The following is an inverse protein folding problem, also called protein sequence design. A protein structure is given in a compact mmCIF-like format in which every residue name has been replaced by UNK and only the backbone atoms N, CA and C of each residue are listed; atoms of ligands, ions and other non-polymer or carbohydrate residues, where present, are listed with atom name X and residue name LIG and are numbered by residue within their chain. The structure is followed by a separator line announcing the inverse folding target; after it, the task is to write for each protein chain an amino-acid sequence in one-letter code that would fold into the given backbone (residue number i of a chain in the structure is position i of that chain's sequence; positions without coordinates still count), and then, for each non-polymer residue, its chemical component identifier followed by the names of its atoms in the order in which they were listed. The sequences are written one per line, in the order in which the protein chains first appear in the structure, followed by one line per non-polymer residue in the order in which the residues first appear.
data_IF_467600834537
#
_entry.id   IF_467600834537
#
_cell.length_a   1.000
_cell.length_b   1.000
_cell.length_c   1.000
_cell.angle_alpha   90.00
_cell.angle_beta   90.00
_cell.angle_gamma   90.00
#
_symmetry.space_group_name_H-M   'P 1'
#
loop_
_entity.id
_entity.type
_entity.pdbx_description
1 polymer ?
#
# COMPACT_ATOMS: atom_id res chain seq x y z
N UNK A 1 -33.18 -7.68 9.82
CA UNK A 1 -31.74 -7.41 9.50
C UNK A 1 -31.80 -6.50 8.60
N UNK A 2 -30.60 -5.65 8.74
CA UNK A 2 -29.93 -4.90 7.88
C UNK A 2 -29.28 -5.00 6.61
N UNK A 3 -29.54 -4.72 5.71
CA UNK A 3 -28.60 -4.85 4.80
C UNK A 3 -28.05 -3.86 3.82
N UNK A 4 -26.73 -4.20 3.43
CA UNK A 4 -25.79 -3.01 3.07
C UNK A 4 -25.60 -3.43 1.70
N UNK A 5 -25.26 -3.16 0.30
CA UNK A 5 -25.05 -2.95 -0.96
C UNK A 5 -23.22 -3.28 -1.41
N UNK A 6 -22.62 -3.99 -1.56
CA UNK A 6 -21.13 -4.44 -2.15
C UNK A 6 -20.99 -3.42 -3.37
N UNK A 7 -20.77 -2.87 -3.89
CA UNK A 7 -20.35 -1.85 -5.07
C UNK A 7 -19.15 -1.17 -4.42
N UNK A 8 -18.32 -0.61 -5.55
CA UNK A 8 -17.14 0.21 -5.10
C UNK A 8 -17.44 0.98 -3.71
N UNK A 9 -17.94 1.57 -3.67
CA UNK A 9 -18.32 2.83 -2.69
C UNK A 9 -19.61 2.84 -1.77
N UNK A 10 -20.36 1.56 -1.84
CA UNK A 10 -21.59 0.92 -0.82
C UNK A 10 -21.06 -0.52 -0.27
N UNK A 11 -21.49 -0.32 1.31
CA UNK A 11 -21.20 -2.13 1.64
C UNK A 11 -22.90 -2.36 2.13
N UNK A 12 -22.99 -3.25 1.57
CA UNK A 12 -24.23 -3.96 2.00
C UNK A 12 -24.43 -4.72 2.72
N UNK A 13 -24.99 -5.48 3.91
CA UNK A 13 -25.04 -6.81 4.16
C UNK A 13 -26.18 -6.48 5.21
N UNK A 14 -26.70 -7.79 5.31
CA UNK A 14 -27.66 -8.37 6.49
C UNK A 14 -27.11 -8.92 7.50
N UNK A 15 -27.74 -8.05 8.99
CA UNK A 15 -27.74 -8.33 10.06
C UNK A 15 -28.71 -8.77 10.78
N UNK A 16 -28.86 -10.01 11.35
CA UNK A 16 -29.08 -10.55 12.40
C UNK A 16 -29.08 -9.62 13.99
N UNK A 17 -29.76 -8.78 14.28
CA UNK A 17 -29.73 -8.20 15.49
C UNK A 17 -30.20 -9.07 16.45
N UNK A 18 -29.88 -9.42 17.42
CA UNK A 18 -29.38 -10.04 18.59
C UNK A 18 -30.67 -9.19 19.11
N UNK A 19 -31.75 -10.27 19.82
CA UNK A 19 -32.40 -10.19 21.35
C UNK A 19 -32.14 -8.77 22.32
N UNK A 20 -31.20 -8.58 22.45
CA UNK A 20 -30.36 -7.41 23.41
C UNK A 20 -29.18 -7.68 22.79
N UNK A 21 -28.54 -6.34 23.23
CA UNK A 21 -26.95 -6.16 23.03
C UNK A 21 -26.76 -4.87 22.08
N UNK A 22 -25.61 -4.91 21.29
CA UNK A 22 -25.17 -4.20 20.39
C UNK A 22 -24.69 -5.03 19.39
N UNK A 23 -24.65 -4.19 17.95
CA UNK A 23 -24.09 -4.86 16.74
C UNK A 23 -23.34 -3.98 16.37
N UNK A 24 -21.61 -4.39 16.16
CA UNK A 24 -20.69 -3.62 15.17
C UNK A 24 -20.44 -4.29 14.17
N UNK A 25 -20.76 -3.39 12.77
CA UNK A 25 -20.79 -3.36 11.46
C UNK A 25 -19.65 -2.71 10.81
N UNK A 26 -19.57 -2.98 10.28
CA UNK A 26 -18.44 -2.34 9.20
C UNK A 26 -17.35 -2.29 9.23
N UNK A 27 -16.37 -1.79 9.75
CA UNK A 27 -14.37 -2.05 8.98
C UNK A 27 -14.58 -1.59 7.51
N UNK A 28 -15.27 -0.03 7.34
CA UNK A 28 -14.89 0.82 6.11
C UNK A 28 -15.19 1.71 6.31
N UNK A 29 -14.61 2.65 5.29
CA UNK A 29 -14.86 4.09 5.16
C UNK A 29 -16.58 4.56 5.13
N UNK A 30 -17.06 4.95 5.30
CA UNK A 30 -18.56 5.89 4.77
C UNK A 30 -18.93 6.79 5.14
N UNK A 31 -20.08 7.32 4.31
CA UNK A 31 -20.42 8.87 5.03
C UNK A 31 -21.90 8.64 4.98
N UNK A 32 -22.47 7.98 4.66
CA UNK A 32 -24.03 7.67 4.73
C UNK A 32 -24.24 6.22 5.36
N UNK A 33 -25.54 6.24 6.77
CA UNK A 33 -25.52 4.84 6.60
C UNK A 33 -27.15 4.85 6.85
N UNK A 34 -27.66 3.76 5.88
CA UNK A 34 -29.23 3.64 5.96
C UNK A 34 -29.45 2.07 6.58
N UNK A 35 -30.49 2.04 7.26
CA UNK A 35 -31.25 1.11 7.73
C UNK A 35 -32.37 0.93 7.37
N UNK A 36 -32.55 -0.52 6.77
CA UNK A 36 -33.43 -1.04 6.44
C UNK A 36 -34.62 -2.22 6.98
N UNK A 37 -35.32 -2.01 7.52
CA UNK A 37 -36.16 -3.45 8.00
C UNK A 37 -36.67 -4.53 7.09
N UNK A 38 -36.02 -5.56 6.96
CA UNK A 38 -36.59 -6.08 5.71
C UNK A 38 -37.95 -6.93 6.02
N UNK A 39 -37.82 -7.25 7.11
CA UNK A 39 -39.56 -7.94 7.82
C UNK A 39 -40.86 -7.37 7.80
N UNK A 40 -41.36 -7.48 7.03
CA UNK A 40 -42.23 -6.66 6.74
C UNK A 40 -43.22 -6.31 8.33
N UNK A 41 -43.45 -7.05 8.93
CA UNK A 41 -44.24 -6.98 9.82
C UNK A 41 -43.48 -6.74 11.62
N UNK A 42 -41.94 -6.85 11.72
CA UNK A 42 -41.11 -6.61 12.60
C UNK A 42 -41.38 -5.60 12.80
N UNK A 43 -40.33 -5.26 14.45
CA UNK A 43 -40.50 -3.71 15.00
C UNK A 43 -39.55 -3.99 15.37
N UNK A 44 -38.58 -2.62 15.19
CA UNK A 44 -37.26 -2.54 15.36
C UNK A 44 -37.01 -1.31 16.75
N UNK A 45 -36.68 -1.28 17.53
CA UNK A 45 -36.23 -0.36 18.85
C UNK A 45 -34.93 -0.28 18.74
N UNK A 46 -34.42 1.12 18.35
CA UNK A 46 -33.09 1.31 18.30
C UNK A 46 -32.67 2.19 19.17
N UNK A 47 -31.70 2.06 20.13
CA UNK A 47 -31.95 3.02 21.18
C UNK A 47 -30.40 3.96 20.53
N UNK A 48 -29.26 3.97 20.21
CA UNK A 48 -28.34 4.83 19.20
C UNK A 48 -28.04 3.72 18.36
N UNK A 49 -27.52 4.83 17.32
CA UNK A 49 -26.45 4.64 16.13
C UNK A 49 -25.06 5.59 15.88
N UNK A 50 -24.15 4.60 16.30
CA UNK A 50 -23.12 5.19 16.82
C UNK A 50 -21.85 4.70 15.11
N UNK A 51 -21.07 6.12 15.04
CA UNK A 51 -20.13 5.95 14.34
C UNK A 51 -18.77 6.14 15.33
N UNK A 52 -17.59 4.63 14.63
CA UNK A 52 -16.89 4.51 15.62
C UNK A 52 -15.77 4.55 14.34
N UNK A 53 -15.07 5.91 14.88
CA UNK A 53 -13.72 6.15 13.84
C UNK A 53 -12.45 5.45 14.46
N UNK A 54 -11.87 4.32 13.92
CA UNK A 54 -10.59 4.03 14.16
C UNK A 54 -9.27 4.31 13.14
N UNK A 55 -8.51 4.69 14.13
CA UNK A 55 -7.18 5.54 13.88
C UNK A 55 -6.02 5.63 14.28
N UNK A 56 -4.74 5.33 13.72
CA UNK A 56 -3.74 5.23 14.47
C UNK A 56 -3.17 6.64 15.40
N UNK A 57 -3.25 6.57 16.86
CA UNK A 57 -2.89 8.15 17.32
C UNK A 57 -1.38 8.34 16.96
N UNK A 58 -1.26 9.37 16.30
CA UNK A 58 0.23 9.60 16.07
C UNK A 58 0.08 11.29 15.54
N UNK A 59 1.06 11.91 15.99
CA UNK A 59 1.27 13.31 15.84
C UNK A 59 1.62 13.62 14.11
N UNK A 60 1.07 14.87 14.12
CA UNK A 60 1.37 15.48 12.69
C UNK A 60 2.88 16.18 12.81
N UNK A 61 3.78 15.38 12.30
CA UNK A 61 4.88 15.73 12.57
C UNK A 61 5.55 17.13 11.37
N UNK A 62 5.16 16.81 10.29
CA UNK A 62 5.10 17.43 8.98
C UNK A 62 4.11 18.46 8.92
N UNK A 63 4.45 19.86 7.96
CA UNK A 63 3.37 20.62 7.74
C UNK A 63 4.11 20.91 6.58
N UNK A 64 2.72 22.21 6.02
CA UNK A 64 2.88 22.60 5.16
C UNK A 64 1.82 23.95 4.34
N UNK A 65 2.11 24.97 4.14
CA UNK A 65 1.63 25.98 3.99
C UNK A 65 2.33 27.02 3.09
N UNK A 66 1.17 27.73 2.43
CA UNK A 66 1.84 28.46 1.09
C UNK A 66 0.43 29.77 0.66
N UNK A 67 0.67 30.50 0.49
CA UNK A 67 -0.57 31.57 0.00
C UNK A 67 -1.80 31.71 -0.93
N UNK A 68 -1.71 30.11 -1.24
CA UNK A 68 -2.85 29.58 -2.20
C UNK A 68 -3.51 28.52 -1.21
N UNK A 69 -4.56 28.59 -0.57
CA UNK A 69 -5.55 27.96 0.44
C UNK A 69 -5.87 26.30 -0.17
N UNK A 70 -5.81 26.58 -1.49
CA UNK A 70 -6.23 25.37 -2.15
C UNK A 70 -5.25 24.29 -2.28
N UNK A 71 -4.32 24.55 -2.06
CA UNK A 71 -2.93 23.86 -2.42
C UNK A 71 -3.04 23.15 -0.58
N UNK A 72 -2.94 24.43 0.54
CA UNK A 72 -3.02 23.89 1.97
C UNK A 72 -3.97 22.81 2.14
N UNK A 73 -5.62 22.95 1.88
CA UNK A 73 -6.34 21.54 1.87
C UNK A 73 -6.17 20.07 1.18
N UNK A 74 -5.45 21.11 -0.15
CA UNK A 74 -4.94 19.42 -0.82
C UNK A 74 -3.84 18.77 -0.30
N UNK A 75 -3.40 19.59 0.77
CA UNK A 75 -1.56 18.84 1.46
C UNK A 75 -2.41 17.98 2.97
N UNK A 76 -3.41 18.83 3.37
CA UNK A 76 -4.22 18.41 4.47
C UNK A 76 -4.87 17.26 3.88
N UNK A 77 -6.02 17.40 3.22
CA UNK A 77 -6.44 15.93 2.66
C UNK A 77 -5.98 14.64 2.22
N UNK A 78 -4.59 14.65 1.42
CA UNK A 78 -3.94 13.91 1.52
C UNK A 78 -3.12 13.14 2.74
N UNK A 79 -2.38 13.94 3.52
CA UNK A 79 -2.20 13.46 5.00
C UNK A 79 -3.00 12.74 5.89
N UNK A 80 -4.10 13.59 5.74
CA UNK A 80 -5.41 12.45 6.20
C UNK A 80 -5.90 11.42 5.68
N UNK A 81 -5.71 11.51 4.14
CA UNK A 81 -6.66 10.07 3.74
C UNK A 81 -5.60 9.18 3.41
N UNK A 82 -3.87 9.38 4.22
CA UNK A 82 -3.27 7.93 4.28
C UNK A 82 -2.61 7.80 5.97
N UNK A 83 -3.62 8.79 7.00
CA UNK A 83 -4.33 8.46 8.67
C UNK A 83 -4.51 7.40 8.31
N UNK A 84 -5.99 7.76 7.67
CA UNK A 84 -6.89 6.80 7.90
C UNK A 84 -6.78 5.63 7.09
N UNK A 85 -5.38 5.32 6.13
CA UNK A 85 -5.00 4.01 5.69
C UNK A 85 -4.29 3.24 6.22
N UNK A 86 -4.02 3.67 7.79
CA UNK A 86 -2.60 3.34 9.06
C UNK A 86 -3.39 2.35 9.73
N UNK A 87 -3.54 1.48 9.38
CA UNK A 87 -4.43 0.69 10.54
C UNK A 87 -3.85 -0.37 10.30
N UNK A 88 -4.14 -1.78 10.92
CA UNK A 88 -3.17 -2.74 10.75
C UNK A 88 -2.35 -2.82 10.03
N UNK A 89 -2.48 -2.50 8.53
CA UNK A 89 -1.25 -2.81 7.97
C UNK A 89 -1.29 -1.47 7.21
N UNK A 90 -0.41 -0.51 6.37
CA UNK A 90 -0.97 0.53 5.37
C UNK A 90 -1.79 0.10 3.97
N UNK A 91 -3.16 0.37 4.44
CA UNK A 91 -4.31 -0.30 3.46
C UNK A 91 -4.08 0.83 1.87
N UNK A 92 -4.29 0.32 0.98
CA UNK A 92 -4.83 1.12 -0.33
C UNK A 92 -5.78 2.14 -0.37
N UNK A 93 -6.84 2.06 0.63
CA UNK A 93 -8.26 2.71 0.85
C UNK A 93 -8.64 2.19 1.45
N UNK A 94 -9.72 2.70 2.42
CA UNK A 94 -10.75 2.65 3.54
C UNK A 94 -11.87 2.12 3.33
N UNK A 95 -12.28 2.36 1.74
CA UNK A 95 -13.51 1.75 1.01
C UNK A 95 -13.39 0.67 0.68
N UNK A 96 -13.02 -0.14 -0.38
CA UNK A 96 -12.62 -1.10 -1.07
C UNK A 96 -11.85 -2.23 -0.87
N UNK A 97 -10.61 -2.10 -1.29
CA UNK A 97 -10.00 -3.72 -0.98
C UNK A 97 -9.53 -3.72 0.94
N UNK A 98 -8.91 -2.78 1.03
CA UNK A 98 -7.99 -2.44 2.61
C UNK A 98 -7.21 -3.25 2.52
N UNK A 99 -6.33 -3.82 1.76
CA UNK A 99 -5.28 -4.86 1.50
C UNK A 99 -3.95 -3.97 1.30
N UNK A 100 -2.47 -4.45 1.36
CA UNK A 100 -1.24 -4.03 1.23
C UNK A 100 -0.98 -4.07 -0.16
N UNK A 101 -1.34 -2.99 -1.13
CA UNK A 101 -1.00 -2.74 -2.79
C UNK A 101 0.32 -2.15 -2.43
N UNK A 102 1.35 -3.13 -2.70
CA UNK A 102 2.77 -2.13 -3.09
C UNK A 102 2.63 -1.44 -3.99
N UNK A 103 2.31 -0.99 -5.37
CA UNK A 103 2.30 -0.50 -6.14
C UNK A 103 1.39 1.01 -5.59
N UNK A 104 0.37 0.91 -4.48
CA UNK A 104 -0.03 2.00 -3.86
C UNK A 104 1.31 2.60 -2.84
N UNK A 105 1.87 2.10 -2.46
CA UNK A 105 2.64 1.73 -1.61
C UNK A 105 3.80 3.63 -1.34
N UNK A 106 4.09 3.23 -2.41
CA UNK A 106 5.46 4.05 -2.50
C UNK A 106 4.57 6.08 -2.36
N UNK A 107 3.68 6.39 -3.22
CA UNK A 107 3.34 7.58 -2.64
C UNK A 107 2.86 7.88 -1.36
N UNK A 108 2.12 6.98 -0.52
CA UNK A 108 2.07 6.25 0.91
C UNK A 108 2.61 6.81 2.01
N UNK A 109 4.14 5.93 1.64
CA UNK A 109 5.27 5.47 2.21
C UNK A 109 5.91 6.99 2.50
N UNK A 110 6.09 8.04 1.38
CA UNK A 110 6.30 9.29 1.40
C UNK A 110 5.55 10.06 2.00
N UNK A 111 4.40 9.98 2.23
CA UNK A 111 3.40 10.55 2.91
C UNK A 111 3.44 10.40 4.44
N UNK A 112 3.92 8.82 4.96
CA UNK A 112 3.87 8.78 6.11
C UNK A 112 5.33 9.80 6.72
N UNK A 113 6.39 9.32 6.06
CA UNK A 113 7.69 10.05 5.89
C UNK A 113 7.60 11.50 6.47
N UNK A 114 7.02 12.30 5.65
CA UNK A 114 7.10 13.78 5.52
C UNK A 114 5.96 14.20 6.66
N UNK A 115 5.01 13.60 6.98
CA UNK A 115 3.63 13.89 7.87
C UNK A 115 4.35 13.59 9.31
N UNK A 116 4.39 12.23 9.64
CA UNK A 116 4.13 11.10 10.75
C UNK A 116 5.59 10.79 10.81
N UNK A 117 6.38 11.01 10.34
CA UNK A 117 7.49 10.20 10.29
C UNK A 117 7.79 8.94 10.63
N UNK A 118 8.90 8.41 11.33
CA UNK A 118 8.79 6.51 10.69
C UNK A 118 7.74 6.04 12.05
N UNK A 119 7.10 4.74 11.13
CA UNK A 119 6.44 4.28 11.57
C UNK A 119 6.18 2.79 11.26
N UNK A 120 5.92 1.97 12.13
CA UNK A 120 5.95 0.57 12.12
C UNK A 120 4.67 -0.14 11.03
N UNK A 121 3.59 0.55 11.08
CA UNK A 121 3.10 -0.05 9.81
C UNK A 121 3.81 0.26 8.51
N UNK A 122 4.32 1.04 8.07
CA UNK A 122 5.02 0.94 7.08
C UNK A 122 6.07 0.00 6.97
N UNK A 123 6.85 -0.73 7.72
CA UNK A 123 7.74 -1.82 7.66
C UNK A 123 6.89 -3.20 7.85
N UNK A 124 5.64 -3.33 8.72
CA UNK A 124 5.01 -4.09 8.98
C UNK A 124 4.25 -4.83 7.52
N UNK A 125 3.73 -3.50 7.15
CA UNK A 125 3.24 -4.23 5.78
C UNK A 125 4.32 -4.74 4.50
N UNK A 126 5.06 -3.89 4.35
CA UNK A 126 6.44 -4.30 3.30
C UNK A 126 7.05 -5.95 3.98
N UNK A 127 7.11 -6.12 5.39
CA UNK A 127 7.63 -7.10 5.67
C UNK A 127 6.51 -8.79 5.31
N UNK A 128 5.08 -8.50 5.39
CA UNK A 128 3.68 -8.75 5.38
C UNK A 128 4.06 -9.08 3.94
N UNK A 129 3.90 -8.45 2.81
CA UNK A 129 4.26 -8.78 1.55
C UNK A 129 5.10 -9.61 0.92
N UNK A 130 6.19 -9.19 1.78
CA UNK A 130 7.65 -10.01 1.62
C UNK A 130 7.25 -11.39 2.21
N UNK A 131 7.14 -11.79 3.32
CA UNK A 131 6.49 -13.00 3.84
C UNK A 131 5.79 -14.14 3.16
N UNK A 132 5.07 -13.64 2.77
CA UNK A 132 3.62 -14.16 1.54
C UNK A 132 3.94 -14.01 0.22
N UNK A 133 5.75 -13.68 -0.57
CA UNK A 133 5.44 -13.77 -1.68
C UNK A 133 7.20 -14.44 -1.73
N UNK A 134 7.09 -15.71 -2.00
CA UNK A 134 7.81 -16.85 -1.83
C UNK A 134 8.35 -16.69 -3.42
N UNK A 135 9.97 -16.20 -3.64
CA UNK A 135 10.37 -16.00 -5.02
C UNK A 135 10.35 -17.38 -5.43
N UNK A 136 10.46 -17.68 -7.10
CA UNK A 136 10.27 -16.50 -7.94
C UNK A 136 8.95 -15.53 -8.12
N UNK A 137 7.86 -15.66 -6.87
CA UNK A 137 6.73 -15.02 -7.54
C UNK A 137 6.72 -13.43 -7.38
N UNK A 138 5.57 -12.73 -7.73
CA UNK A 138 5.87 -11.28 -7.45
C UNK A 138 4.96 -10.71 -6.51
N UNK A 139 5.18 -9.96 -6.13
CA UNK A 139 4.16 -9.68 -4.83
C UNK A 139 3.19 -8.61 -5.65
N UNK A 140 1.89 -9.19 -5.03
CA UNK A 140 0.47 -8.97 -5.39
C UNK A 140 0.13 -9.50 -6.64
N UNK A 141 0.81 -10.72 -7.31
CA UNK A 141 1.30 -11.09 -8.61
C UNK A 141 1.77 -10.13 -9.69
N UNK A 142 2.02 -9.15 -9.29
CA UNK A 142 2.07 -7.58 -10.73
C UNK A 142 4.10 -7.59 -10.03
N UNK A 143 4.57 -7.49 -11.77
CA UNK A 143 6.30 -7.84 -11.55
C UNK A 143 6.43 -6.09 -11.41
N UNK A 144 5.80 -5.09 -11.50
CA UNK A 144 6.20 -4.13 -10.91
C UNK A 144 6.24 -3.75 -9.80
N UNK A 145 5.38 -4.44 -8.45
CA UNK A 145 4.93 -4.23 -7.47
C UNK A 145 6.69 -4.66 -6.84
N UNK A 146 6.99 -5.87 -6.56
CA UNK A 146 8.13 -6.44 -6.91
C UNK A 146 9.49 -5.42 -6.68
N UNK A 147 9.12 -4.70 -8.06
CA UNK A 147 10.33 -3.28 -7.90
C UNK A 147 10.21 -2.28 -7.03
N UNK A 148 8.81 -2.00 -7.09
CA UNK A 148 8.45 -0.60 -6.33
C UNK A 148 8.77 -1.75 -4.49
N UNK A 149 8.95 -2.54 -4.31
CA UNK A 149 9.17 -2.88 -3.22
C UNK A 149 10.75 -2.31 -2.81
N UNK A 150 11.79 -2.34 -3.73
CA UNK A 150 13.21 -2.58 -3.86
C UNK A 150 12.97 -0.87 -3.79
N UNK A 151 12.41 0.13 -4.38
CA UNK A 151 12.58 1.16 -4.65
C UNK A 151 11.73 2.25 -3.12
N UNK A 152 11.27 1.29 -2.43
CA UNK A 152 10.34 2.01 -1.42
C UNK A 152 11.25 1.85 -0.04
N UNK A 153 12.32 0.58 0.39
CA UNK A 153 13.63 0.20 0.72
C UNK A 153 14.35 1.31 0.60
N UNK A 154 15.00 1.53 -0.52
CA UNK A 154 15.98 2.78 -0.35
C UNK A 154 15.53 3.74 -0.42
N UNK A 155 14.17 4.61 -0.55
CA UNK A 155 13.64 5.73 0.13
C UNK A 155 13.58 5.77 1.35
N UNK A 156 13.36 4.88 2.25
CA UNK A 156 12.69 4.28 3.86
C UNK A 156 13.85 4.41 4.07
N UNK A 157 15.06 3.78 3.78
CA UNK A 157 16.51 4.28 4.59
C UNK A 157 16.61 5.52 4.47
N UNK A 158 16.48 6.00 3.65
CA UNK A 158 16.94 7.52 2.86
C UNK A 158 16.79 8.85 4.07
N UNK A 159 15.19 8.03 4.40
CA UNK A 159 14.26 8.98 5.40
C UNK A 159 14.75 8.36 7.10
N UNK A 160 15.05 7.08 7.52
CA UNK A 160 14.64 6.75 8.73
C UNK A 160 16.52 6.15 9.38
N UNK A 161 17.17 6.16 8.44
CA UNK A 161 18.55 5.77 8.34
C UNK A 161 18.86 4.63 9.53
N UNK A 162 17.64 3.65 9.28
CA UNK A 162 17.70 2.19 9.79
C UNK A 162 18.61 1.19 9.56
N UNK A 163 19.73 1.02 9.70
CA UNK A 163 20.32 -0.06 8.75
C UNK A 163 20.15 -1.40 9.25
N UNK A 164 19.40 -1.90 10.64
CA UNK A 164 19.18 -2.56 11.16
C UNK A 164 17.95 -3.37 10.29
N UNK A 165 17.13 -2.82 10.14
CA UNK A 165 15.97 -2.59 9.42
C UNK A 165 16.52 -3.31 7.90
N UNK A 166 17.29 -2.70 7.19
CA UNK A 166 17.72 -3.08 6.09
C UNK A 166 18.13 -3.76 6.09
N UNK A 167 19.26 -4.52 7.06
CA UNK A 167 20.03 -5.80 7.20
C UNK A 167 19.01 -7.07 7.21
N UNK A 168 17.94 -6.82 7.84
CA UNK A 168 16.83 -7.60 7.66
C UNK A 168 16.02 -8.49 6.59
N UNK A 169 16.32 -7.06 5.31
CA UNK A 169 15.55 -7.48 3.99
C UNK A 169 16.57 -7.91 3.11
N UNK A 170 18.03 -7.85 3.87
CA UNK A 170 19.18 -8.04 2.49
C UNK A 170 19.39 -9.41 1.76
N UNK A 171 18.70 -10.29 2.48
CA UNK A 171 19.04 -12.38 1.87
C UNK A 171 17.34 -12.37 0.67
N UNK A 172 16.39 -11.67 1.45
CA UNK A 172 15.10 -11.61 -0.16
C UNK A 172 15.46 -10.76 -1.48
N UNK A 173 16.35 -9.45 -1.01
CA UNK A 173 15.97 -8.56 -1.78
C UNK A 173 17.47 -8.76 -2.47
N UNK A 174 18.40 -9.56 -2.23
CA UNK A 174 19.25 -10.08 -3.26
C UNK A 174 19.02 -11.03 -4.22
N UNK A 175 18.02 -11.75 -3.37
CA UNK A 175 17.42 -13.01 -4.02
C UNK A 175 16.05 -12.50 -5.42
N UNK A 176 15.88 -11.34 -5.16
CA UNK A 176 14.40 -10.72 -5.96
C UNK A 176 15.50 -9.71 -7.32
N UNK A 177 16.12 -8.99 -6.36
CA UNK A 177 16.90 -8.37 -7.47
C UNK A 177 17.87 -9.57 -8.99
N UNK A 178 18.11 -10.30 -8.49
CA UNK A 178 18.74 -11.82 -9.01
C UNK A 178 17.40 -12.13 -9.82
N UNK A 179 16.11 -12.64 -9.62
CA UNK A 179 15.01 -12.46 -10.03
C UNK A 179 14.84 -11.88 -11.34
N UNK A 180 14.74 -10.15 -11.11
CA UNK A 180 14.36 -9.08 -11.51
C UNK A 180 15.52 -9.41 -12.97
N UNK A 181 16.76 -9.40 -12.98
CA UNK A 181 18.47 -9.36 -13.65
C UNK A 181 18.22 -10.87 -14.35
N UNK A 182 17.54 -11.90 -14.24
CA UNK A 182 17.87 -13.16 -14.89
C UNK A 182 16.29 -12.70 -16.07
N UNK A 183 15.82 -12.00 -16.08
CA UNK A 183 14.45 -11.69 -16.72
C UNK A 183 14.82 -10.89 -17.68
N UNK A 184 15.98 -9.79 -17.72
CA UNK A 184 16.32 -9.01 -18.51
C UNK A 184 16.76 -10.29 -20.08
N UNK A 185 16.28 -9.31 -21.46
CA UNK A 185 16.79 -9.48 -22.62
C UNK A 185 18.22 -8.61 -23.31
N UNK A 186 19.09 -8.73 -23.22
CA UNK A 186 19.91 -7.76 -23.39
C UNK A 186 19.70 -6.17 -22.56
N UNK A 187 19.39 -5.02 -22.90
CA UNK A 187 19.27 -3.53 -22.05
C UNK A 187 17.68 -3.95 -22.02
N UNK A 188 16.88 -4.77 -21.99
CA UNK A 188 15.46 -4.66 -22.11
C UNK A 188 14.78 -5.60 -21.12
N UNK A 189 13.98 -5.20 -20.37
CA UNK A 189 12.81 -5.74 -19.87
C UNK A 189 12.40 -6.91 -20.30
N UNK A 190 12.22 -8.49 -20.09
CA UNK A 190 11.05 -9.20 -19.99
C UNK A 190 10.49 -9.97 -19.25
N UNK A 191 10.02 -9.28 -18.23
CA UNK A 191 9.66 -9.64 -17.08
C UNK A 191 8.42 -10.43 -17.70
N UNK A 192 8.52 -11.92 -16.93
CA UNK A 192 6.86 -12.73 -17.48
C UNK A 192 6.56 -13.28 -15.84
N UNK A 193 5.02 -13.94 -16.15
CA UNK A 193 4.83 -14.20 -15.36
C UNK A 193 3.71 -12.81 -14.55
N UNK A 194 2.43 -13.57 -13.81
CA UNK A 194 1.75 -12.38 -13.36
C UNK A 194 1.18 -11.34 -14.43
N UNK A 195 0.24 -10.46 -13.82
CA UNK A 195 -0.46 -9.56 -14.59
C UNK A 195 0.97 -8.64 -14.77
N UNK A 196 0.75 -8.01 -16.18
CA UNK A 196 1.25 -6.59 -16.36
C UNK A 196 0.18 -5.62 -16.34
N UNK A 197 0.97 -4.92 -15.36
CA UNK A 197 0.05 -3.91 -14.61
C UNK A 197 1.19 -2.18 -14.35
N UNK A 198 1.03 -1.18 -14.80
CA UNK A 198 1.70 -0.14 -14.75
C UNK A 198 0.84 0.55 -13.37
N UNK A 199 -0.47 1.28 -14.44
CA UNK A 199 -1.53 1.66 -13.55
C UNK A 199 -2.93 1.40 -14.60
N UNK A 200 -4.26 1.62 -14.36
CA UNK A 200 -5.30 1.67 -14.98
C UNK A 200 -5.45 2.24 -15.86
N UNK A 201 -4.92 3.81 -15.77
CA UNK A 201 -4.99 4.34 -17.06
C UNK A 201 -4.28 3.90 -18.25
N UNK A 202 -3.24 3.08 -17.97
CA UNK A 202 -2.45 2.34 -19.23
C UNK A 202 -2.60 1.24 -19.60
N UNK A 203 -3.24 0.38 -18.86
CA UNK A 203 -3.96 -1.41 -18.65
C UNK A 203 -4.07 -1.61 -20.10
N UNK A 204 -4.16 -1.04 -20.98
CA UNK A 204 -4.69 -1.31 -22.30
C UNK A 204 -3.47 -0.96 -23.52
N UNK A 205 -2.66 -0.58 -22.87
CA UNK A 205 -1.32 0.05 -23.63
C UNK A 205 -0.10 -0.58 -23.40
N UNK A 206 0.21 -2.01 -24.07
CA UNK A 206 1.31 -2.89 -23.81
C UNK A 206 2.53 -1.92 -24.12
N UNK A 207 2.65 -1.03 -24.96
CA UNK A 207 3.86 -0.09 -25.45
C UNK A 207 4.19 0.72 -24.30
N UNK A 208 3.36 1.32 -23.44
CA UNK A 208 3.49 1.89 -22.55
C UNK A 208 3.87 1.37 -21.17
N UNK A 209 3.30 0.33 -20.91
CA UNK A 209 3.58 -0.49 -19.83
C UNK A 209 4.80 -0.93 -20.11
N UNK A 210 5.30 -1.44 -21.07
CA UNK A 210 7.01 -2.03 -21.42
C UNK A 210 7.25 -0.98 -21.28
N UNK A 211 7.53 0.15 -21.53
CA UNK A 211 8.03 1.15 -21.46
C UNK A 211 8.43 2.10 -19.70
N UNK A 212 6.82 1.92 -18.98
CA UNK A 212 7.30 1.93 -17.62
C UNK A 212 8.23 0.90 -16.77
N UNK A 213 7.65 -0.40 -16.85
CA UNK A 213 8.75 -1.56 -16.63
C UNK A 213 9.41 -1.10 -16.77
N UNK A 214 10.77 -0.65 -18.17
CA UNK A 214 11.91 -0.70 -18.05
C UNK A 214 12.37 0.42 -17.54
N UNK A 215 11.82 1.46 -17.17
CA UNK A 215 11.69 2.72 -16.11
C UNK A 215 11.69 2.15 -14.59
N UNK A 216 11.01 1.72 -14.28
CA UNK A 216 11.03 0.53 -13.22
C UNK A 216 12.01 -0.05 -12.92
N UNK A 217 12.80 -1.29 -13.81
CA UNK A 217 13.90 -1.95 -13.58
C UNK A 217 14.65 -1.23 -13.58
N UNK A 218 15.02 -0.30 -14.16
CA UNK A 218 16.52 0.82 -13.99
C UNK A 218 16.60 1.46 -12.65
N UNK A 219 15.09 1.81 -12.13
CA UNK A 219 15.55 2.38 -10.80
C UNK A 219 15.23 1.81 -9.72
N UNK A 220 14.95 0.18 -10.02
CA UNK A 220 15.32 -1.43 -8.80
C UNK A 220 16.60 -1.47 -8.82
N UNK A 221 16.89 -1.31 -10.06
CA UNK A 221 18.59 -2.35 -9.87
C UNK A 221 19.72 -0.81 -9.31
N UNK A 222 19.27 0.62 -9.42
CA UNK A 222 19.71 1.59 -8.74
C UNK A 222 19.78 1.67 -7.19
N UNK A 223 18.62 1.39 -6.54
CA UNK A 223 17.95 1.13 -5.69
C UNK A 223 18.74 0.31 -5.08
N UNK A 224 18.77 -0.94 -5.56
CA UNK A 224 19.81 -2.27 -5.33
C UNK A 224 20.83 -1.97 -4.92
N UNK A 225 21.79 -1.60 -6.42
CA UNK A 225 23.36 -0.79 -6.11
C UNK A 225 23.39 0.20 -4.86
N UNK A 226 22.56 0.80 -4.51
CA UNK A 226 22.51 1.68 -3.70
C UNK A 226 22.36 1.03 -2.15
N UNK A 227 21.29 0.56 -2.01
CA UNK A 227 21.25 -0.62 -0.73
C UNK A 227 22.59 -1.67 -0.83
N UNK A 228 23.23 -1.86 -1.52
CA UNK A 228 24.34 -2.83 -1.40
C UNK A 228 25.63 -2.52 -0.67
N UNK A 229 25.42 -1.01 -1.32
CA UNK A 229 26.27 -0.26 -0.75
C UNK A 229 26.97 0.53 0.62
N UNK A 230 25.33 0.37 1.23
CA UNK A 230 25.08 0.96 2.43
C UNK A 230 25.12 -0.44 3.29
N UNK A 231 24.87 -1.65 3.22
CA UNK A 231 24.62 -3.09 3.85
C UNK A 231 26.61 -3.24 3.30
N UNK A 232 27.22 -2.89 2.88
CA UNK A 232 28.77 -3.59 2.32
C UNK A 232 28.29 -4.15 1.31
N UNK A 233 27.88 -5.28 1.09
CA UNK A 233 27.36 -5.96 -0.06
C UNK A 233 27.78 -5.79 -1.56
N UNK A 234 28.82 -5.85 -1.53
CA UNK A 234 29.70 -5.31 -2.85
C UNK A 234 29.09 -6.47 -4.23
N UNK A 235 29.18 -7.62 -3.59
CA UNK A 235 28.15 -8.98 -5.20
C UNK A 235 26.56 -8.03 -5.19
N UNK A 236 25.95 -7.59 -4.71
CA UNK A 236 24.92 -7.15 -4.57
C UNK A 236 25.09 -5.75 -5.56
N UNK A 237 25.66 -5.05 -5.11
CA UNK A 237 26.43 -3.72 -5.45
C UNK A 237 26.79 -3.63 -7.18
N UNK A 238 27.29 -5.10 -7.66
CA UNK A 238 28.15 -4.96 -8.22
C UNK A 238 26.80 -5.54 -9.62
N UNK A 239 26.13 -6.96 -9.08
CA UNK A 239 25.23 -7.29 -10.00
C UNK A 239 23.98 -6.74 -10.27
N UNK A 240 23.63 -5.44 -9.88
CA UNK A 240 22.24 -4.33 -10.10
C UNK A 240 23.10 -3.24 -10.78
N UNK A 241 25.14 -3.04 -11.42
CA UNK A 241 25.43 -2.12 -11.97
C UNK A 241 26.09 -2.64 -13.28
N UNK A 242 25.99 -4.23 -13.55
CA UNK A 242 26.16 -4.63 -14.78
C UNK A 242 25.33 -4.52 -15.59
#
# INVERSE_FOLDING_TARGET
MASATNEQSLRDFTLGVPWLGNVEAGNSGFRFVRIDLVEPDAELNLKAVRAILRYRDVPYLGSFRCDDERLNRIWETGAYTVHLNMQEYLWDGVKRDRLVWLGDMHPEVMTVQSVFGGNEVVRRSLDHVRDNTPLPGWMNWIAAYSMWWVIIHRDLYMYEGDLNYLREQQEYMRALLRVLASQMDGDRENLQGGQRLLDWPTSQMPDVIHAGYQALMVMAMEAGAEIGGWLGDRQMQSECRG
#
